data_IF_682072487664
#
_entry.id   IF_682072487664
#
_cell.length_a   1.000
_cell.length_b   1.000
_cell.length_c   1.000
_cell.angle_alpha   90.00
_cell.angle_beta   90.00
_cell.angle_gamma   90.00
#
_symmetry.space_group_name_H-M   'P 1'
#
loop_
_entity.id
_entity.type
_entity.pdbx_description
1 polymer ?
#
# COMPACT_ATOMS: atom_id res chain seq x y z
N UNK A 1 23.57 -9.16 50.54
CA UNK A 1 23.53 -10.13 49.83
C UNK A 1 23.47 -9.55 48.27
N UNK A 2 23.85 -7.67 48.43
CA UNK A 2 23.85 -6.70 47.99
C UNK A 2 24.46 -6.33 46.53
N UNK A 3 25.44 -6.64 46.85
CA UNK A 3 26.90 -6.03 45.92
C UNK A 3 26.55 -6.88 44.40
N UNK A 4 25.91 -8.01 44.35
CA UNK A 4 25.66 -8.79 42.81
C UNK A 4 24.97 -8.41 42.46
N UNK A 5 23.88 -7.37 43.05
CA UNK A 5 22.45 -6.38 42.07
C UNK A 5 23.00 -5.32 41.50
N UNK A 6 23.92 -4.88 42.60
CA UNK A 6 24.37 -3.26 41.68
C UNK A 6 25.78 -4.18 40.52
N UNK A 7 26.07 -5.16 40.20
CA UNK A 7 27.11 -5.60 39.69
C UNK A 7 26.39 -5.86 38.32
N UNK A 8 25.28 -6.31 38.08
CA UNK A 8 24.56 -6.68 36.82
C UNK A 8 24.11 -5.50 36.18
N UNK A 9 23.20 -4.15 37.43
CA UNK A 9 22.70 -2.87 36.71
C UNK A 9 23.95 -2.43 35.66
N UNK A 10 25.59 -2.45 36.60
CA UNK A 10 26.32 -1.65 35.84
C UNK A 10 26.74 -2.16 34.54
N UNK A 11 26.50 -3.36 34.66
CA UNK A 11 26.84 -4.07 33.49
C UNK A 11 26.33 -4.11 31.93
N UNK A 12 25.07 -3.87 32.28
CA UNK A 12 23.90 -3.79 31.54
C UNK A 12 23.85 -2.49 30.52
N UNK A 13 23.99 -1.33 31.59
CA UNK A 13 24.57 -0.20 31.26
C UNK A 13 25.43 -0.09 30.38
N UNK A 14 26.57 -0.70 30.10
CA UNK A 14 27.99 -0.58 29.68
C UNK A 14 28.05 -1.40 28.36
N UNK A 15 26.74 -2.59 28.15
CA UNK A 15 26.63 -2.94 27.00
C UNK A 15 26.34 -2.09 26.30
N UNK A 16 25.07 -0.92 26.83
CA UNK A 16 24.21 -0.62 25.78
C UNK A 16 24.71 0.82 25.65
N UNK A 17 25.68 1.28 26.18
CA UNK A 17 26.57 2.43 26.06
C UNK A 17 27.44 1.73 25.17
N UNK A 18 27.96 0.80 24.51
CA UNK A 18 29.09 0.47 23.64
C UNK A 18 28.72 -0.29 22.52
N UNK A 19 27.44 -0.58 22.64
CA UNK A 19 26.14 -1.00 21.53
C UNK A 19 26.16 0.52 20.50
N UNK A 20 25.30 1.80 21.32
CA UNK A 20 24.96 2.96 20.85
C UNK A 20 26.34 3.42 19.87
N UNK A 21 27.64 3.03 20.92
CA UNK A 21 28.97 4.29 20.08
C UNK A 21 29.70 3.34 18.55
N UNK A 22 29.11 1.84 18.97
CA UNK A 22 29.57 0.76 18.08
C UNK A 22 28.79 1.16 16.25
N UNK A 23 27.77 1.04 16.63
CA UNK A 23 26.39 0.96 15.80
C UNK A 23 26.80 2.43 14.75
N UNK A 24 27.55 2.11 13.65
CA UNK A 24 28.13 2.85 12.72
C UNK A 24 26.52 2.45 11.96
N UNK A 25 25.50 3.21 11.66
CA UNK A 25 24.61 3.23 10.40
C UNK A 25 25.28 2.64 9.06
N UNK A 26 25.44 1.49 9.07
CA UNK A 26 25.75 0.75 7.80
C UNK A 26 24.36 1.30 6.71
N UNK A 27 24.55 2.48 6.17
CA UNK A 27 24.15 2.50 4.93
C UNK A 27 24.75 2.11 3.75
N UNK A 28 24.57 0.79 3.45
CA UNK A 28 25.00 0.15 2.58
C UNK A 28 23.89 0.10 1.20
N UNK A 29 24.48 0.43 0.18
CA UNK A 29 23.68 0.92 -1.32
C UNK A 29 23.54 -1.26 -1.12
N UNK A 30 22.15 -1.47 -1.89
CA UNK A 30 22.17 -2.74 -2.01
C UNK A 30 23.07 -3.60 -3.42
N UNK A 31 23.64 -2.74 -3.90
CA UNK A 31 24.55 -3.36 -5.06
C UNK A 31 26.08 -3.53 -4.42
N UNK A 32 26.79 -3.06 -3.05
CA UNK A 32 27.46 -3.34 -2.11
C UNK A 32 27.37 -4.41 -1.52
N UNK A 33 26.06 -4.84 -0.93
CA UNK A 33 25.58 -5.98 -0.33
C UNK A 33 26.26 -6.88 -1.29
N UNK A 34 25.48 -7.48 -2.29
CA UNK A 34 25.59 -8.23 -3.61
C UNK A 34 26.78 -8.68 -3.85
N UNK A 35 28.07 -7.68 -3.93
CA UNK A 35 29.12 -7.85 -4.54
C UNK A 35 30.54 -8.12 -3.19
N UNK A 36 30.21 -7.90 -1.98
CA UNK A 36 30.53 -8.33 -1.21
C UNK A 36 30.24 -9.82 -0.91
N UNK A 37 28.81 -10.34 -1.13
CA UNK A 37 28.36 -11.55 -0.81
C UNK A 37 28.87 -12.63 -2.05
N UNK A 38 28.95 -12.27 -3.21
CA UNK A 38 29.52 -12.89 -3.98
C UNK A 38 30.85 -12.74 -4.30
N UNK A 39 32.03 -11.80 -3.82
CA UNK A 39 33.01 -12.31 -3.96
C UNK A 39 33.77 -13.05 -2.23
N UNK A 40 33.17 -13.06 -1.65
CA UNK A 40 32.85 -13.80 -0.13
C UNK A 40 32.70 -15.97 -0.65
N UNK A 41 32.48 -16.15 -1.96
CA UNK A 41 31.34 -17.28 -2.79
C UNK A 41 30.13 -18.04 -1.62
N UNK A 42 29.47 -17.04 -1.26
CA UNK A 42 28.58 -17.56 -0.42
C UNK A 42 27.27 -17.59 -1.55
N UNK A 43 27.17 -16.96 -2.76
CA UNK A 43 26.34 -17.46 -3.67
C UNK A 43 26.34 -18.29 -4.77
N UNK A 44 25.89 -19.88 -4.44
CA UNK A 44 26.24 -20.99 -5.27
C UNK A 44 25.48 -21.55 -4.98
N UNK A 45 23.95 -21.29 -5.26
CA UNK A 45 22.58 -21.81 -5.82
C UNK A 45 21.43 -21.36 -5.73
N UNK A 46 21.81 -20.10 -6.13
CA UNK A 46 20.29 -18.84 -6.52
C UNK A 46 18.88 -19.77 -7.85
N UNK A 47 20.02 -20.73 -8.74
CA UNK A 47 18.96 -20.56 -9.68
C UNK A 47 17.74 -21.95 -9.44
N UNK A 48 17.83 -22.44 -8.21
CA UNK A 48 16.45 -23.38 -7.71
C UNK A 48 15.85 -22.17 -6.97
N UNK A 49 15.79 -21.41 -6.86
CA UNK A 49 14.45 -20.43 -5.82
C UNK A 49 13.72 -19.31 -7.05
N UNK A 50 14.29 -19.30 -8.21
CA UNK A 50 13.04 -18.38 -8.90
C UNK A 50 12.28 -18.79 -9.71
N UNK A 51 11.95 -20.34 -9.83
CA UNK A 51 10.55 -20.81 -10.36
C UNK A 51 9.80 -20.74 -8.92
N UNK A 52 10.12 -20.60 -7.34
CA UNK A 52 9.46 -20.63 -6.35
C UNK A 52 9.14 -19.22 -6.50
N UNK A 53 9.78 -18.41 -6.51
CA UNK A 53 8.87 -16.71 -6.35
C UNK A 53 8.17 -16.42 -7.62
N UNK A 54 8.48 -17.30 -8.83
CA UNK A 54 7.23 -16.65 -9.86
C UNK A 54 6.13 -17.48 -9.30
N UNK A 55 5.81 -18.99 -8.85
CA UNK A 55 4.70 -19.36 -8.53
C UNK A 55 4.24 -18.71 -7.46
N UNK A 56 4.42 -18.15 -6.27
CA UNK A 56 4.36 -17.67 -4.65
C UNK A 56 3.76 -16.40 -5.45
N UNK A 57 4.63 -15.57 -6.88
CA UNK A 57 3.97 -14.10 -6.90
C UNK A 57 2.77 -14.30 -7.48
N UNK A 58 2.51 -15.36 -8.07
CA UNK A 58 1.29 -15.50 -9.05
C UNK A 58 0.08 -15.96 -8.13
N UNK A 59 0.46 -16.91 -7.18
CA UNK A 59 -1.01 -17.03 -6.15
C UNK A 59 -1.30 -15.87 -4.90
N UNK A 60 0.22 -14.84 -5.13
CA UNK A 60 -0.35 -14.05 -4.04
C UNK A 60 -1.15 -12.76 -4.63
N UNK A 61 -0.76 -12.33 -6.58
CA UNK A 61 -1.56 -11.95 -7.44
C UNK A 61 -2.77 -12.26 -7.52
N UNK A 62 -3.51 -13.45 -7.12
CA UNK A 62 -4.84 -13.95 -7.44
C UNK A 62 -5.09 -13.53 -6.38
N UNK A 63 -4.99 -13.94 -5.01
CA UNK A 63 -5.66 -13.89 -3.90
C UNK A 63 -5.59 -12.71 -3.49
N UNK A 64 -4.75 -11.65 -4.03
CA UNK A 64 -4.89 -9.98 -3.82
C UNK A 64 -5.99 -9.12 -4.75
N UNK A 65 -5.96 -9.82 -5.79
CA UNK A 65 -7.15 -9.82 -6.94
C UNK A 65 -8.86 -10.09 -6.55
N UNK A 66 -8.61 -11.06 -5.57
CA UNK A 66 -10.16 -11.73 -4.93
C UNK A 66 -10.31 -10.96 -4.11
N UNK A 67 -9.54 -10.27 -2.96
CA UNK A 67 -9.51 -9.60 -1.86
C UNK A 67 -10.06 -8.60 -2.20
N UNK A 68 -9.46 -8.01 -3.23
CA UNK A 68 -9.83 -6.24 -3.90
C UNK A 68 -11.54 -6.62 -4.97
N UNK A 69 -11.92 -7.61 -5.17
CA UNK A 69 -13.42 -7.51 -5.61
C UNK A 69 -14.18 -7.44 -4.84
N UNK A 70 -13.93 -8.05 -3.47
CA UNK A 70 -14.79 -7.85 -2.67
C UNK A 70 -15.13 -6.49 -1.42
N UNK A 71 -14.32 -5.59 -1.47
CA UNK A 71 -13.75 -4.59 -0.77
C UNK A 71 -13.89 -3.31 -1.79
N UNK A 72 -13.72 -3.35 -2.96
CA UNK A 72 -13.82 -2.43 -3.96
C UNK A 72 -14.12 -2.90 -5.38
N UNK A 73 -15.02 -1.99 -6.31
CA UNK A 73 -15.44 -2.06 -7.03
C UNK A 73 -15.00 -0.87 -8.02
N UNK A 74 -14.39 -1.37 -9.24
CA UNK A 74 -13.77 -1.25 -10.13
C UNK A 74 -15.02 0.05 -11.15
N UNK A 75 -14.76 1.29 -11.11
CA UNK A 75 -15.31 2.07 -11.88
C UNK A 75 -14.05 2.78 -13.03
N UNK A 76 -15.14 2.61 -14.52
CA UNK A 76 -14.30 3.65 -15.33
C UNK A 76 -15.36 4.22 -16.19
N UNK A 77 -14.09 5.70 -16.07
CA UNK A 77 -14.63 6.78 -16.28
C UNK A 77 -13.84 7.08 -17.69
N UNK A 78 -14.73 7.95 -18.34
CA UNK A 78 -13.93 7.55 -20.04
C UNK A 78 -13.85 9.05 -19.84
N UNK A 79 -13.61 9.91 -20.98
CA UNK A 79 -13.00 11.44 -20.83
C UNK A 79 -14.13 12.23 -21.73
N UNK A 80 -14.81 12.94 -21.42
CA UNK A 80 -16.10 13.12 -21.57
C UNK A 80 -17.29 12.79 -20.85
N UNK A 81 -17.10 12.09 -20.43
CA UNK A 81 -18.36 11.09 -19.24
C UNK A 81 -19.05 12.34 -18.85
N UNK A 82 -20.18 12.38 -18.94
CA UNK A 82 -20.90 13.15 -18.30
C UNK A 82 -21.50 12.89 -16.75
N UNK A 83 -21.58 14.04 -15.47
CA UNK A 83 -21.95 13.64 -14.49
C UNK A 83 -22.55 12.64 -14.10
N UNK A 84 -24.54 12.60 -14.88
CA UNK A 84 -25.09 11.66 -14.75
C UNK A 84 -24.71 10.11 -15.76
N UNK A 85 -23.74 10.20 -16.55
CA UNK A 85 -22.96 8.62 -16.62
C UNK A 85 -22.14 8.31 -15.40
N UNK A 86 -21.33 8.99 -14.97
CA UNK A 86 -21.09 8.27 -14.38
C UNK A 86 -21.16 8.09 -12.56
N UNK A 87 -22.50 8.74 -12.58
CA UNK A 87 -23.33 8.59 -11.42
C UNK A 87 -23.97 7.01 -11.48
N UNK A 88 -24.43 6.77 -13.04
CA UNK A 88 -24.58 5.85 -13.35
C UNK A 88 -24.34 4.41 -13.16
N UNK A 89 -23.20 4.64 -13.26
CA UNK A 89 -21.74 3.87 -13.31
C UNK A 89 -21.83 3.54 -12.03
N UNK A 90 -21.88 4.13 -11.00
CA UNK A 90 -21.22 4.51 -9.46
C UNK A 90 -22.47 3.29 -8.60
N UNK A 91 -23.88 3.72 -9.21
CA UNK A 91 -25.28 3.09 -8.77
C UNK A 91 -25.12 1.38 -9.62
N UNK A 92 -24.93 1.41 -10.93
CA UNK A 92 -24.70 -0.12 -11.22
C UNK A 92 -23.39 -0.56 -10.60
N UNK A 93 -22.75 -0.56 -9.87
CA UNK A 93 -21.52 -0.94 -8.98
C UNK A 93 -21.76 -1.17 -7.33
N UNK A 94 -23.15 -0.59 -7.51
CA UNK A 94 -23.60 -0.69 -5.76
C UNK A 94 -22.39 0.23 -5.11
N UNK A 95 -22.18 1.28 -5.29
CA UNK A 95 -20.96 2.11 -4.74
C UNK A 95 -21.72 3.30 -4.02
N UNK A 96 -22.81 3.58 -4.67
CA UNK A 96 -23.61 4.83 -4.39
C UNK A 96 -24.85 3.78 -4.29
N UNK A 97 -26.39 4.73 -3.09
CA UNK A 97 -27.29 3.98 -2.99
C UNK A 97 -28.49 5.28 -4.23
N UNK A 98 -28.26 6.30 -3.99
CA UNK A 98 -29.21 7.14 -4.78
C UNK A 98 -28.33 7.57 -5.83
N UNK A 99 -28.65 8.13 -6.73
CA UNK A 99 -27.84 8.86 -7.78
C UNK A 99 -28.01 10.51 -8.10
N UNK A 100 -29.19 11.12 -7.46
CA UNK A 100 -29.78 12.52 -7.35
C UNK A 100 -28.76 12.73 -6.25
N UNK A 101 -29.05 12.11 -5.12
CA UNK A 101 -28.20 12.87 -4.17
C UNK A 101 -27.10 13.04 -3.99
N UNK A 102 -26.32 12.06 -4.87
CA UNK A 102 -24.87 11.86 -5.41
C UNK A 102 -24.80 13.35 -6.46
N UNK A 103 -25.39 13.25 -7.25
CA UNK A 103 -25.41 14.29 -7.74
C UNK A 103 -25.33 15.76 -7.59
N UNK A 104 -26.52 16.18 -6.86
CA UNK A 104 -26.58 17.59 -5.88
C UNK A 104 -25.46 18.02 -5.19
N UNK A 105 -24.94 16.47 -4.29
CA UNK A 105 -23.47 16.78 -3.56
C UNK A 105 -22.30 17.31 -4.30
N UNK A 106 -22.15 16.78 -5.63
CA UNK A 106 -20.91 17.07 -6.65
C UNK A 106 -21.11 18.79 -6.91
N UNK A 107 -22.68 19.37 -7.20
CA UNK A 107 -23.06 20.51 -7.94
C UNK A 107 -23.09 21.31 -6.36
N UNK A 108 -23.43 20.99 -5.30
CA UNK A 108 -23.03 21.46 -4.22
C UNK A 108 -21.44 21.93 -3.56
N UNK A 109 -20.82 21.12 -4.01
CA UNK A 109 -19.28 21.24 -4.06
C UNK A 109 -17.97 21.64 -4.86
N UNK A 110 -18.84 22.36 -5.95
CA UNK A 110 -18.50 22.90 -7.14
C UNK A 110 -17.44 21.82 -7.98
N UNK A 111 -17.48 20.49 -7.71
CA UNK A 111 -16.90 19.47 -8.56
C UNK A 111 -17.32 18.72 -9.95
N UNK A 112 -17.92 19.40 -10.25
CA UNK A 112 -18.49 18.79 -11.40
C UNK A 112 -17.65 18.87 -12.86
N UNK A 113 -16.46 19.99 -12.74
CA UNK A 113 -15.65 20.09 -13.67
C UNK A 113 -14.53 19.68 -13.45
N UNK A 114 -14.05 19.08 -12.22
CA UNK A 114 -12.69 18.76 -11.47
C UNK A 114 -12.72 16.92 -11.56
N UNK A 115 -14.08 16.15 -12.00
CA UNK A 115 -13.71 14.89 -12.11
C UNK A 115 -13.09 14.69 -13.13
N UNK A 116 -11.68 13.74 -12.43
CA UNK A 116 -10.98 12.93 -13.16
C UNK A 116 -11.48 11.68 -14.03
N UNK A 117 -11.14 11.77 -15.35
CA UNK A 117 -11.39 10.13 -16.02
C UNK A 117 -9.87 9.14 -15.85
N UNK A 118 -10.59 8.33 -15.77
CA UNK A 118 -9.56 6.76 -15.33
C UNK A 118 -10.60 6.12 -14.97
N UNK A 119 -9.47 4.67 -14.35
CA UNK A 119 -10.02 3.63 -13.35
C UNK A 119 -10.17 3.71 -11.82
N UNK A 120 -11.19 3.41 -11.28
CA UNK A 120 -10.95 4.19 -9.81
C UNK A 120 -11.51 3.10 -9.14
N UNK A 121 -10.98 2.54 -7.75
CA UNK A 121 -11.46 1.54 -7.19
C UNK A 121 -11.79 2.06 -5.19
N UNK A 122 -13.36 1.76 -5.61
CA UNK A 122 -14.34 2.62 -4.75
C UNK A 122 -14.93 1.44 -4.04
N UNK A 123 -14.83 1.68 -2.36
CA UNK A 123 -15.42 0.79 -1.67
C UNK A 123 -16.77 0.78 -1.77
N UNK A 124 -17.57 -0.01 -1.22
CA UNK A 124 -19.22 0.07 -1.06
C UNK A 124 -19.30 0.73 0.45
N UNK A 125 -20.11 1.87 0.28
CA UNK A 125 -21.18 2.88 1.24
C UNK A 125 -19.72 3.55 1.71
N UNK A 126 -19.17 4.17 0.87
CA UNK A 126 -18.33 5.23 0.82
C UNK A 126 -19.18 6.69 1.31
N UNK A 127 -18.81 7.58 1.76
CA UNK A 127 -19.38 8.79 1.93
C UNK A 127 -19.17 9.38 0.73
N UNK A 128 -20.21 10.34 0.00
CA UNK A 128 -20.31 11.16 -1.20
C UNK A 128 -19.21 12.15 -1.18
N UNK A 129 -18.71 12.89 -0.11
CA UNK A 129 -17.68 13.52 0.05
C UNK A 129 -16.37 12.81 -0.65
N UNK A 130 -16.46 11.92 0.50
CA UNK A 130 -14.88 11.04 0.04
C UNK A 130 -14.75 10.04 -1.11
N UNK A 131 -16.34 10.30 -1.93
CA UNK A 131 -15.90 9.42 -3.66
C UNK A 131 -16.06 10.50 -4.33
N UNK A 132 -16.01 12.03 -4.17
CA UNK A 132 -15.99 13.09 -5.04
C UNK A 132 -14.37 13.39 -4.81
N UNK A 133 -13.49 13.58 -3.46
CA UNK A 133 -12.00 13.44 -2.85
C UNK A 133 -11.38 12.80 -4.18
N UNK A 134 -11.66 11.08 -3.75
CA UNK A 134 -11.18 10.56 -4.90
C UNK A 134 -11.29 10.58 -6.05
N UNK A 135 -12.16 11.38 -6.82
CA UNK A 135 -12.83 11.02 -8.39
C UNK A 135 -12.06 12.61 -8.53
N UNK A 136 -11.34 13.03 -7.67
CA UNK A 136 -10.90 14.80 -8.33
C UNK A 136 -9.40 15.07 -7.87
N UNK A 137 -9.09 14.00 -7.15
CA UNK A 137 -7.59 13.86 -7.28
C UNK A 137 -6.99 13.31 -8.24
#
# INVERSE_FOLDING_TARGET
MDKFLLGVGVGILSVYLILTLTSKPLFVNENDILTIAKSQGMLSKEEARQDLYDEIFIEIQEDFEKQLNNTYHKIKIQEGSSLSTITESLVNNKVISDSNEFEETVKDLDQTHNIKYGTFYLQNGLEYEKIIEILTN
#
